data_IF_455624074461
#
_entry.id   IF_455624074461
#
_cell.length_a   1.000
_cell.length_b   1.000
_cell.length_c   1.000
_cell.angle_alpha   90.00
_cell.angle_beta   90.00
_cell.angle_gamma   90.00
#
_symmetry.space_group_name_H-M   'P 1'
#
loop_
_entity.id
_entity.type
_entity.pdbx_description
1 polymer ?
#
# COMPACT_ATOMS: atom_id res chain seq x y z
N UNK A 1 0.37 16.67 -17.15
CA UNK A 1 1.04 15.09 -16.76
C UNK A 1 0.13 14.11 -15.65
N UNK A 2 -0.03 12.73 -16.29
CA UNK A 2 -1.05 11.84 -15.67
C UNK A 2 -0.21 11.48 -14.29
N UNK A 3 -0.03 12.06 -13.20
CA UNK A 3 0.97 11.53 -12.13
C UNK A 3 0.41 9.72 -11.98
N UNK A 4 2.12 9.22 -12.33
CA UNK A 4 1.66 7.69 -12.16
C UNK A 4 2.40 6.86 -11.04
N UNK A 5 0.88 6.76 -10.25
CA UNK A 5 1.13 5.88 -9.48
C UNK A 5 1.06 4.60 -9.24
N UNK A 6 1.80 3.60 -8.28
CA UNK A 6 0.92 2.39 -7.95
C UNK A 6 0.83 1.72 -6.73
N UNK A 7 -0.63 1.07 -6.15
CA UNK A 7 -0.13 0.64 -4.69
C UNK A 7 -0.36 -1.03 -4.43
N UNK A 8 0.17 -1.45 -4.23
CA UNK A 8 0.46 -3.00 -3.82
C UNK A 8 -0.21 -3.75 -2.59
N UNK A 9 -0.78 -4.61 -2.32
CA UNK A 9 -1.04 -4.88 -1.00
C UNK A 9 -0.84 -6.73 -1.36
N UNK A 10 0.06 -7.07 -0.14
CA UNK A 10 1.12 -8.44 -0.53
C UNK A 10 0.89 -9.29 1.65
N UNK A 11 0.49 -10.50 1.64
CA UNK A 11 0.64 -11.15 2.88
C UNK A 11 2.01 -11.37 3.00
N UNK A 12 2.29 -11.24 4.42
CA UNK A 12 3.38 -11.34 4.54
C UNK A 12 3.45 -12.94 5.29
N UNK A 13 3.71 -13.66 5.72
CA UNK A 13 4.06 -15.05 7.09
C UNK A 13 5.41 -15.12 6.80
N UNK A 14 5.15 -14.15 8.81
CA UNK A 14 6.79 -14.07 9.43
C UNK A 14 5.87 -13.79 11.23
N UNK A 15 6.01 -15.14 11.60
CA UNK A 15 5.57 -15.05 12.95
C UNK A 15 3.74 -14.72 13.43
N UNK A 16 3.15 -15.05 11.71
CA UNK A 16 1.64 -14.14 11.85
C UNK A 16 1.68 -13.69 10.47
N UNK A 17 -0.08 -13.25 10.26
CA UNK A 17 -0.68 -12.91 8.98
C UNK A 17 -0.24 -11.56 9.10
N UNK A 18 0.97 -10.82 8.23
CA UNK A 18 0.64 -9.61 8.13
C UNK A 18 0.47 -9.28 6.46
N UNK A 19 -0.12 -7.71 6.66
CA UNK A 19 -0.05 -7.63 4.94
C UNK A 19 0.42 -5.67 4.92
N UNK A 20 1.07 -6.20 3.61
CA UNK A 20 2.49 -4.79 3.80
C UNK A 20 1.81 -3.97 2.37
N UNK A 21 1.33 -3.25 2.55
CA UNK A 21 0.72 -1.96 1.12
C UNK A 21 1.81 -1.17 1.14
N UNK A 22 2.21 -0.94 -0.11
CA UNK A 22 3.32 -0.03 -0.69
C UNK A 22 2.35 1.16 -1.52
N UNK A 23 2.60 2.13 -1.23
CA UNK A 23 2.69 3.26 -2.63
C UNK A 23 3.92 3.41 -3.43
N UNK A 24 3.93 3.93 -4.43
CA UNK A 24 5.05 4.37 -5.40
C UNK A 24 4.21 5.56 -5.96
N UNK A 25 5.24 6.63 -5.92
CA UNK A 25 4.86 7.79 -6.87
C UNK A 25 6.15 8.07 -7.79
N UNK A 26 5.80 7.60 -8.72
CA UNK A 26 6.83 7.30 -9.98
C UNK A 26 7.61 8.40 -10.51
N UNK A 27 6.78 9.76 -10.51
CA UNK A 27 7.48 11.24 -10.26
C UNK A 27 8.38 11.60 -9.23
N UNK A 28 8.38 11.06 -8.26
CA UNK A 28 9.14 11.70 -7.16
C UNK A 28 9.85 10.80 -6.67
N UNK A 29 10.08 9.17 -7.68
CA UNK A 29 10.90 8.03 -6.81
C UNK A 29 10.87 7.82 -5.80
N UNK A 30 9.76 7.82 -4.67
CA UNK A 30 9.27 8.06 -3.61
C UNK A 30 8.35 6.47 -3.50
N UNK A 31 8.56 5.85 -2.81
CA UNK A 31 8.14 4.72 -2.17
C UNK A 31 7.56 4.15 -0.35
N UNK A 32 6.19 4.50 -0.80
CA UNK A 32 5.69 4.69 0.86
C UNK A 32 5.21 3.14 1.72
N UNK A 33 6.18 2.50 2.62
CA UNK A 33 5.26 0.98 2.56
C UNK A 33 4.68 1.33 4.40
N UNK A 34 3.11 0.49 4.28
CA UNK A 34 2.78 0.14 5.68
C UNK A 34 2.40 -0.96 5.68
N UNK A 35 2.24 -1.44 7.15
CA UNK A 35 2.21 -3.11 7.68
C UNK A 35 0.71 -2.99 8.46
N UNK A 36 0.60 -3.86 8.24
CA UNK A 36 -1.28 -3.98 8.95
C UNK A 36 -0.93 -5.20 9.28
N UNK A 37 -1.55 -6.17 10.76
CA UNK A 37 -2.19 -7.05 11.35
C UNK A 37 -3.09 -7.58 10.65
N UNK A 38 -3.96 -6.74 10.11
CA UNK A 38 -5.51 -7.33 9.93
C UNK A 38 -5.40 -7.00 8.45
N UNK A 39 -5.91 -8.02 7.61
CA UNK A 39 -6.49 -7.43 5.77
C UNK A 39 -7.51 -6.77 5.87
N UNK A 40 -8.34 -5.92 6.29
CA UNK A 40 -8.66 -4.92 6.31
C UNK A 40 -8.45 -3.79 6.73
N UNK A 41 -7.57 -3.59 7.54
CA UNK A 41 -6.62 -2.33 7.80
C UNK A 41 -6.08 -2.01 6.29
N UNK A 42 -5.73 -3.35 5.78
CA UNK A 42 -4.51 -3.02 4.32
C UNK A 42 -5.71 -2.72 3.46
N UNK A 43 -6.63 -3.01 3.42
CA UNK A 43 -7.53 -3.12 2.41
C UNK A 43 -8.16 -1.58 2.28
N UNK A 44 -8.66 -1.19 3.82
CA UNK A 44 -8.94 0.64 4.12
C UNK A 44 -7.31 1.38 3.71
N UNK A 45 -6.09 1.50 4.32
CA UNK A 45 -5.34 1.76 4.00
C UNK A 45 -5.15 1.74 1.86
N UNK A 46 -5.08 1.09 1.36
CA UNK A 46 -5.20 0.82 0.15
C UNK A 46 -6.55 1.50 -0.63
N UNK A 47 -7.63 1.39 -0.28
CA UNK A 47 -8.86 2.25 -0.89
C UNK A 47 -8.18 3.68 -0.13
N UNK A 48 -7.64 4.59 0.96
CA UNK A 48 -7.77 5.64 1.16
C UNK A 48 -6.62 5.77 0.24
N UNK A 49 -6.23 5.26 -0.36
CA UNK A 49 -4.52 5.97 -1.26
C UNK A 49 -5.13 5.88 -2.38
N UNK A 50 -6.28 5.14 -3.25
CA UNK A 50 -6.69 5.27 -5.05
C UNK A 50 -7.77 6.20 -4.39
N UNK A 51 -8.50 6.82 -3.41
CA UNK A 51 -9.44 7.64 -3.47
C UNK A 51 -8.62 9.22 -3.49
N UNK A 52 -7.52 9.37 -3.33
CA UNK A 52 -6.74 10.32 -2.87
C UNK A 52 -6.02 10.41 -3.97
N UNK A 53 -6.12 10.06 -5.30
CA UNK A 53 -5.70 10.25 -6.49
C UNK A 53 -6.34 10.41 -7.66
#
# INVERSE_FOLDING_TARGET
MSIKWEVTIMELKDNGKKFKVTRRIGELSVAETKVFDTKEEAINQFQKWLSQS
#
